data_IF_730217395093
#
_entry.id   IF_730217395093
#
_cell.length_a   1.000
_cell.length_b   1.000
_cell.length_c   1.000
_cell.angle_alpha   90.00
_cell.angle_beta   90.00
_cell.angle_gamma   90.00
#
_symmetry.space_group_name_H-M   'P 1'
#
loop_
_entity.id
_entity.type
_entity.pdbx_description
1 polymer ?
#
# COMPACT_ATOMS: atom_id res chain seq x y z
N UNK A 1 23.50 8.29 -5.00
CA UNK A 1 22.04 8.18 -5.60
C UNK A 1 20.91 9.17 -4.77
N UNK A 2 20.49 9.88 -5.20
CA UNK A 2 19.16 10.34 -4.17
C UNK A 2 18.08 9.42 -4.16
N UNK A 3 17.13 9.41 -2.70
CA UNK A 3 16.05 8.17 -2.69
C UNK A 3 15.14 8.16 -4.00
N UNK A 4 14.75 8.92 -4.32
CA UNK A 4 14.06 9.59 -5.50
C UNK A 4 14.60 8.38 -6.97
N UNK A 5 16.07 9.28 -7.30
CA UNK A 5 16.52 8.35 -8.37
C UNK A 5 16.78 6.69 -7.93
N UNK A 6 17.16 6.90 -7.04
CA UNK A 6 17.28 5.15 -6.54
C UNK A 6 16.07 4.21 -6.81
N UNK A 7 14.71 4.75 -6.22
CA UNK A 7 13.69 3.87 -6.26
C UNK A 7 13.20 3.95 -7.85
N UNK A 8 13.42 5.46 -8.34
CA UNK A 8 13.09 5.20 -10.19
C UNK A 8 13.75 4.13 -10.29
N UNK A 9 15.13 4.39 -10.88
CA UNK A 9 15.69 2.93 -11.20
C UNK A 9 15.37 1.82 -11.06
N UNK A 10 15.16 1.35 -9.33
CA UNK A 10 14.82 0.12 -9.04
C UNK A 10 13.45 -0.18 -10.03
N UNK A 11 12.30 0.40 -10.17
CA UNK A 11 11.16 0.08 -10.58
C UNK A 11 11.16 0.16 -11.69
N UNK A 12 12.42 0.76 -13.22
CA UNK A 12 12.70 0.60 -14.13
C UNK A 12 13.35 -0.34 -14.35
N UNK A 13 14.33 -0.58 -13.74
CA UNK A 13 14.87 -2.06 -13.78
C UNK A 13 16.78 -1.56 -14.45
N UNK A 14 16.71 0.04 -14.11
CA UNK A 14 17.87 0.70 -14.80
C UNK A 14 19.31 0.74 -13.58
N UNK A 15 19.48 -0.44 -12.82
CA UNK A 15 20.97 -0.28 -11.71
C UNK A 15 20.85 0.45 -10.48
N UNK A 16 20.38 0.37 -9.67
CA UNK A 16 19.87 1.36 -8.87
C UNK A 16 21.65 1.64 -7.94
N UNK A 17 21.85 2.00 -7.00
CA UNK A 17 23.03 2.03 -6.12
C UNK A 17 23.33 0.89 -4.91
N UNK A 18 21.47 0.77 -4.76
CA UNK A 18 21.17 -0.28 -3.70
C UNK A 18 19.89 -0.34 -4.18
N UNK A 19 19.36 -1.43 -3.41
CA UNK A 19 17.93 -1.58 -3.01
C UNK A 19 16.84 -0.42 -2.45
N UNK A 20 16.33 0.50 -2.68
CA UNK A 20 15.59 1.34 -2.01
C UNK A 20 14.81 0.94 -0.89
N UNK A 21 14.97 1.28 0.29
CA UNK A 21 14.20 1.66 1.40
C UNK A 21 12.83 2.05 2.20
N UNK A 22 11.78 1.40 2.38
CA UNK A 22 10.48 2.36 2.77
C UNK A 22 10.83 1.31 3.96
N UNK A 23 11.25 3.01 5.22
CA UNK A 23 11.42 2.40 6.40
C UNK A 23 9.36 1.69 7.25
N UNK A 24 8.21 2.35 6.18
CA UNK A 24 6.60 2.18 7.05
C UNK A 24 6.45 1.20 8.22
N UNK A 25 7.22 1.92 9.48
CA UNK A 25 6.92 1.69 10.42
C UNK A 25 5.76 1.51 11.32
N UNK A 26 4.97 0.81 12.00
CA UNK A 26 3.59 0.72 12.64
C UNK A 26 4.14 2.36 13.80
N UNK A 27 2.77 3.11 13.92
CA UNK A 27 2.79 4.14 15.27
C UNK A 27 3.33 3.57 16.39
N UNK A 28 2.73 2.06 16.70
CA UNK A 28 2.83 1.92 17.54
C UNK A 28 5.07 1.34 18.09
N UNK A 29 5.42 0.75 17.46
CA UNK A 29 6.87 1.30 17.13
C UNK A 29 7.50 2.63 17.47
N UNK A 30 6.89 3.44 16.91
CA UNK A 30 7.65 5.21 17.41
C UNK A 30 6.91 5.74 18.90
N UNK A 31 6.27 4.77 19.07
CA UNK A 31 5.64 5.37 20.57
C UNK A 31 6.19 4.45 21.37
N UNK A 32 6.60 3.07 21.09
CA UNK A 32 7.35 2.67 21.94
C UNK A 32 8.53 2.85 22.50
N UNK A 33 9.36 3.03 20.89
CA UNK A 33 10.55 2.89 21.21
C UNK A 33 11.26 4.19 20.96
N UNK A 34 10.46 5.83 20.31
CA UNK A 34 10.76 6.88 20.82
C UNK A 34 12.49 7.46 19.91
N UNK A 35 13.35 8.18 20.35
CA UNK A 35 14.34 8.73 19.78
C UNK A 35 15.04 7.30 19.10
N UNK A 36 14.96 6.45 19.89
CA UNK A 36 16.09 5.50 19.38
C UNK A 36 15.66 5.09 18.14
N UNK A 37 14.14 4.89 17.92
CA UNK A 37 13.66 4.44 15.93
C UNK A 37 14.88 5.51 15.29
N UNK A 38 14.46 7.05 15.57
CA UNK A 38 14.72 8.44 15.28
C UNK A 38 16.31 8.20 14.98
N UNK A 39 17.10 7.56 15.68
CA UNK A 39 18.86 7.48 15.91
C UNK A 39 19.14 6.34 14.61
N UNK A 40 18.05 5.56 14.71
CA UNK A 40 18.22 4.63 13.52
C UNK A 40 17.82 4.47 12.28
N UNK A 41 17.14 5.82 12.07
CA UNK A 41 16.69 6.16 10.82
C UNK A 41 17.35 7.36 10.02
N UNK A 42 18.32 8.35 11.50
CA UNK A 42 19.23 8.72 10.84
C UNK A 42 20.48 8.34 10.39
N UNK A 43 20.76 7.03 10.92
CA UNK A 43 21.88 6.16 9.87
C UNK A 43 21.53 5.30 8.43
N UNK A 44 20.22 4.59 8.80
CA UNK A 44 19.95 4.64 7.67
C UNK A 44 18.83 4.81 7.52
N UNK A 45 18.49 6.15 6.32
CA UNK A 45 17.53 6.87 5.90
C UNK A 45 16.55 6.43 4.91
N UNK A 46 15.31 6.91 5.57
CA UNK A 46 14.30 6.32 3.85
C UNK A 46 14.36 7.02 2.49
N UNK A 47 14.06 5.98 2.10
CA UNK A 47 14.21 6.53 0.64
C UNK A 47 13.34 6.76 -0.17
N UNK A 48 12.00 6.47 0.50
CA UNK A 48 10.70 6.75 0.02
C UNK A 48 10.01 7.55 1.29
N UNK A 49 8.96 8.55 0.73
CA UNK A 49 8.12 9.55 1.45
C UNK A 49 6.47 8.93 1.34
N UNK A 50 5.56 9.15 2.06
CA UNK A 50 4.31 8.92 1.59
C UNK A 50 4.00 10.40 1.81
N UNK A 51 3.21 11.22 1.08
CA UNK A 51 2.57 12.39 1.37
C UNK A 51 0.83 12.45 1.17
N UNK A 52 0.43 12.65 1.90
CA UNK A 52 -0.62 13.00 2.19
C UNK A 52 -1.48 13.75 2.15
N UNK A 53 -3.20 14.02 1.48
CA UNK A 53 -4.08 15.10 1.99
C UNK A 53 -4.26 15.54 3.65
N UNK A 54 -4.85 16.76 3.81
CA UNK A 54 -4.90 16.73 5.03
C UNK A 54 -6.20 16.67 5.69
N UNK A 55 -7.22 16.03 4.75
CA UNK A 55 -8.10 15.02 5.24
C UNK A 55 -8.11 13.55 5.38
N UNK A 56 -7.33 12.72 3.77
CA UNK A 56 -6.45 11.11 4.41
C UNK A 56 -5.73 11.16 5.81
N UNK A 57 -5.04 12.56 5.83
CA UNK A 57 -3.99 12.50 7.23
C UNK A 57 -5.12 12.19 8.29
N UNK A 58 -6.07 13.20 8.25
CA UNK A 58 -7.33 13.39 9.07
C UNK A 58 -7.79 12.42 9.84
N UNK A 59 -8.34 11.25 8.52
CA UNK A 59 -9.47 9.88 8.58
C UNK A 59 -8.12 9.47 9.07
N UNK A 60 -7.31 9.31 8.85
CA UNK A 60 -6.14 7.92 8.87
C UNK A 60 -5.44 7.77 10.69
N UNK A 61 -5.09 9.28 10.99
CA UNK A 61 -5.16 9.45 12.72
C UNK A 61 -6.45 9.59 13.35
N UNK A 62 -7.59 9.49 13.18
CA UNK A 62 -8.54 8.90 14.10
C UNK A 62 -8.49 7.81 14.36
N UNK A 63 -8.39 7.00 13.34
CA UNK A 63 -8.55 5.66 13.56
C UNK A 63 -7.54 4.88 14.15
N UNK A 64 -6.54 4.95 14.99
CA UNK A 64 -5.21 4.76 15.61
C UNK A 64 -6.05 4.98 17.26
N UNK A 65 -7.12 5.88 17.42
CA UNK A 65 -7.20 6.49 18.38
C UNK A 65 -8.61 5.48 19.29
N UNK A 66 -8.63 5.55 20.66
CA UNK A 66 -9.29 4.50 21.57
C UNK A 66 -10.75 4.49 21.03
N UNK A 67 -11.24 3.64 21.03
CA UNK A 67 -12.85 4.03 21.19
C UNK A 67 -13.49 3.73 19.84
N UNK A 68 -14.45 4.86 19.66
CA UNK A 68 -15.45 4.78 18.29
C UNK A 68 -15.30 6.08 18.14
N UNK A 69 -14.71 6.12 16.79
CA UNK A 69 -14.31 7.61 15.82
C UNK A 69 -14.74 7.36 14.63
N UNK A 70 -15.58 8.28 13.79
CA UNK A 70 -16.28 9.03 12.88
C UNK A 70 -15.13 9.25 11.32
N UNK A 71 -15.45 8.73 10.29
CA UNK A 71 -13.97 9.42 9.20
C UNK A 71 -15.11 10.02 8.56
N UNK A 72 -14.67 10.88 7.43
CA UNK A 72 -15.20 12.14 6.86
C UNK A 72 -16.12 10.91 5.84
N UNK A 73 -15.73 10.07 5.89
CA UNK A 73 -17.19 9.12 5.07
C UNK A 73 -18.30 8.59 5.71
N UNK A 74 -18.23 8.74 6.79
CA UNK A 74 -19.57 8.46 7.77
C UNK A 74 -19.08 6.94 8.42
N UNK A 75 -18.21 6.66 8.19
CA UNK A 75 -18.05 5.22 8.73
C UNK A 75 -17.12 5.38 10.06
N UNK A 76 -18.06 4.04 11.15
CA UNK A 76 -17.50 4.51 12.39
C UNK A 76 -16.24 3.21 12.40
N UNK A 77 -14.90 3.40 13.35
CA UNK A 77 -14.22 3.00 13.20
C UNK A 77 -13.87 2.57 14.98
N UNK A 78 -14.09 1.02 15.16
CA UNK A 78 -13.15 0.97 16.76
C UNK A 78 -11.76 0.52 17.24
N UNK A 79 -11.54 0.85 17.78
CA UNK A 79 -9.98 0.37 18.10
C UNK A 79 -9.82 0.17 19.67
N UNK A 80 -9.81 -1.58 19.44
CA UNK A 80 -9.68 -1.83 20.68
C UNK A 80 -8.63 -1.96 21.46
N UNK A 81 -7.22 -1.84 20.65
CA UNK A 81 -5.79 -1.69 21.25
C UNK A 81 -5.20 -0.83 21.68
N UNK A 82 -5.95 0.06 21.75
CA UNK A 82 -5.00 1.83 22.28
C UNK A 82 -4.79 2.19 21.20
N UNK A 83 -3.97 3.49 21.38
CA UNK A 83 -3.09 4.28 20.41
C UNK A 83 -1.78 3.53 20.11
N UNK A 84 -1.84 3.62 18.87
CA UNK A 84 -0.36 2.96 18.27
C UNK A 84 -0.97 1.53 16.99
N UNK A 85 -2.50 1.11 17.00
CA UNK A 85 -2.89 0.00 15.96
C UNK A 85 -3.85 1.13 15.16
N UNK A 86 -4.19 0.26 14.19
CA UNK A 86 -5.36 0.49 12.97
C UNK A 86 -6.29 0.11 13.74
N UNK A 87 -7.42 1.15 13.84
CA UNK A 87 -9.22 0.26 14.24
C UNK A 87 -9.54 -0.47 13.64
N UNK A 88 -10.59 -1.11 13.32
CA UNK A 88 -11.41 -2.18 12.74
C UNK A 88 -12.84 -1.08 11.75
N UNK A 89 -13.12 -0.77 11.08
CA UNK A 89 -14.20 -0.50 11.05
C UNK A 89 -15.68 -1.52 11.45
N UNK A 90 -16.60 -0.79 11.83
CA UNK A 90 -17.63 -1.47 12.64
C UNK A 90 -18.97 -0.83 12.32
N UNK A 91 -19.46 0.29 12.07
CA UNK A 91 -20.45 0.83 11.39
C UNK A 91 -20.30 1.53 10.36
N UNK A 92 -21.12 1.13 9.25
CA UNK A 92 -21.44 1.10 7.97
C UNK A 92 -22.87 2.30 7.17
N UNK A 93 -22.39 3.19 6.74
CA UNK A 93 -23.15 4.27 6.65
C UNK A 93 -24.89 3.74 5.29
N UNK A 94 -24.11 2.60 4.80
CA UNK A 94 -24.89 2.05 4.16
C UNK A 94 -25.11 0.40 3.99
N UNK A 95 -25.47 0.64 5.61
CA UNK A 95 -25.63 -1.06 6.04
C UNK A 95 -27.27 -1.10 5.56
N UNK A 96 -28.16 -0.46 5.24
CA UNK A 96 -29.00 -0.66 3.77
C UNK A 96 -28.93 -0.04 2.81
N UNK A 97 -29.65 -0.96 1.40
CA UNK A 97 -29.59 0.00 0.28
C UNK A 97 -30.49 1.17 0.01
N UNK A 98 -31.15 1.07 1.16
CA UNK A 98 -32.72 2.06 1.11
C UNK A 98 -31.31 3.48 1.50
N UNK A 99 -30.63 3.66 2.05
CA UNK A 99 -29.73 4.77 2.26
C UNK A 99 -28.61 5.09 1.72
N UNK A 100 -28.81 4.69 0.25
CA UNK A 100 -27.48 4.63 -0.84
C UNK A 100 -28.17 6.32 -1.64
N UNK A 101 -29.33 6.34 -2.26
CA UNK A 101 -29.97 7.35 -2.66
C UNK A 101 -29.94 8.43 -1.68
N UNK A 102 -30.21 8.23 -0.24
CA UNK A 102 -29.32 9.84 0.19
C UNK A 102 -27.83 9.73 0.91
N UNK A 103 -27.49 8.97 0.59
CA UNK A 103 -25.97 9.45 0.94
C UNK A 103 -25.28 10.68 0.48
N UNK A 104 -24.02 10.96 0.53
CA UNK A 104 -23.86 12.29 0.69
C UNK A 104 -21.98 11.59 0.84
N UNK A 105 -21.51 11.70 -0.26
CA UNK A 105 -19.87 11.78 -1.29
C UNK A 105 -19.03 12.30 -0.22
N UNK A 106 -18.10 12.51 0.50
CA UNK A 106 -17.37 14.08 0.82
C UNK A 106 -16.62 14.52 0.21
N UNK A 107 -17.33 15.12 -1.10
CA UNK A 107 -16.45 15.70 -2.65
C UNK A 107 -15.68 16.94 -2.07
N UNK A 108 -16.48 18.25 -0.89
CA UNK A 108 -15.94 19.29 -0.77
C UNK A 108 -14.56 19.06 0.01
N UNK A 109 -14.22 18.45 0.41
CA UNK A 109 -13.12 18.45 1.29
C UNK A 109 -11.81 17.87 0.43
N UNK A 110 -12.14 17.57 -0.89
CA UNK A 110 -11.24 16.89 -1.64
C UNK A 110 -10.21 18.26 -1.77
N UNK A 111 -11.01 19.35 -2.59
CA UNK A 111 -9.70 20.19 -2.61
C UNK A 111 -9.18 20.96 -1.80
N UNK A 112 -9.30 21.68 -0.51
CA UNK A 112 -9.10 21.99 0.51
C UNK A 112 -8.32 21.54 0.75
N UNK A 113 -8.10 19.84 0.77
CA UNK A 113 -7.03 19.15 1.53
C UNK A 113 -5.81 19.25 1.04
N UNK A 114 -5.54 19.83 -0.36
CA UNK A 114 -4.07 19.71 -0.95
C UNK A 114 -3.49 21.18 -0.86
N UNK A 115 -4.07 22.08 0.20
CA UNK A 115 -3.35 23.41 0.13
C UNK A 115 -2.16 23.47 0.28
N UNK A 116 -1.70 22.58 1.48
CA UNK A 116 -0.08 21.89 2.09
C UNK A 116 1.12 20.94 0.91
N UNK A 117 0.27 20.67 -0.11
CA UNK A 117 1.12 19.67 -0.73
C UNK A 117 2.28 20.10 -1.48
N UNK A 118 2.13 21.19 -2.17
CA UNK A 118 3.62 21.84 -2.69
C UNK A 118 4.43 21.90 -2.39
N UNK A 119 4.58 22.57 -0.67
CA UNK A 119 5.80 22.78 0.71
C UNK A 119 5.71 21.52 1.31
N UNK A 120 4.96 20.12 1.69
CA UNK A 120 5.54 19.18 1.54
C UNK A 120 6.00 18.43 0.77
N UNK A 121 6.27 17.87 -0.29
CA UNK A 121 6.52 18.14 -1.70
C UNK A 121 8.24 18.54 -1.35
N UNK A 122 8.58 19.95 -1.18
CA UNK A 122 9.68 20.82 -2.04
C UNK A 122 10.59 20.04 -0.48
N UNK A 123 9.91 20.04 0.37
CA UNK A 123 10.41 19.49 1.46
C UNK A 123 10.72 17.94 1.66
N UNK A 124 10.15 17.30 0.63
CA UNK A 124 10.60 15.77 0.86
C UNK A 124 11.02 15.46 -0.68
N UNK A 125 11.75 15.78 -1.53
CA UNK A 125 11.87 15.85 -3.20
C UNK A 125 12.99 15.59 -2.99
N UNK A 126 14.02 15.08 -2.59
CA UNK A 126 15.24 14.02 -2.17
C UNK A 126 14.30 12.80 -1.84
N UNK A 127 13.95 12.20 -1.08
CA UNK A 127 13.07 10.89 -1.57
C UNK A 127 12.09 10.79 -2.68
N UNK A 128 11.68 9.33 -3.15
CA UNK A 128 10.39 9.14 -3.94
C UNK A 128 9.27 9.30 -3.09
N UNK A 129 8.57 10.03 -3.87
CA UNK A 129 7.49 10.56 -3.33
C UNK A 129 6.14 9.79 -3.38
N UNK A 130 5.70 8.92 -3.03
CA UNK A 130 4.13 8.05 -2.89
C UNK A 130 2.93 9.21 -2.48
N UNK A 131 1.83 9.24 -3.54
CA UNK A 131 0.61 9.72 -2.48
C UNK A 131 -0.56 8.75 -3.04
N UNK A 132 -1.77 9.14 -2.68
CA UNK A 132 -3.00 8.37 -2.74
C UNK A 132 -3.11 7.03 -1.53
N UNK A 133 -3.40 6.38 -2.47
CA UNK A 133 -3.94 5.17 -0.78
C UNK A 133 -5.43 5.29 -1.65
N UNK A 134 -5.53 5.16 -2.92
CA UNK A 134 -6.66 4.98 -3.52
C UNK A 134 -7.43 3.70 -3.35
N UNK A 135 -8.46 3.50 -2.92
CA UNK A 135 -9.15 2.50 -2.35
C UNK A 135 -10.43 2.71 -2.75
N UNK A 136 -10.92 1.52 -3.77
CA UNK A 136 -12.14 0.86 -4.16
C UNK A 136 -13.18 0.13 -3.80
N UNK A 137 -12.57 -1.56 -3.54
CA UNK A 137 -13.26 -2.36 -3.42
C UNK A 137 -13.25 -2.17 -0.93
N UNK A 138 -12.14 -1.61 -0.81
CA UNK A 138 -12.35 -1.04 0.49
C UNK A 138 -13.19 -0.65 1.29
N UNK A 139 -12.75 0.75 0.13
CA UNK A 139 -14.23 1.54 0.96
C UNK A 139 -15.47 1.49 0.65
N UNK A 140 -15.81 0.30 -0.44
CA UNK A 140 -17.23 -0.13 -0.65
C UNK A 140 -17.78 -0.81 0.79
N UNK A 141 -16.65 -1.87 0.94
CA UNK A 141 -17.46 -2.57 2.41
C UNK A 141 -17.11 -1.99 3.32
N UNK A 142 -16.15 -0.66 3.52
CA UNK A 142 -15.86 0.29 4.63
C UNK A 142 -17.93 1.00 4.68
N UNK A 143 -18.50 0.92 3.42
CA UNK A 143 -19.97 1.42 3.15
C UNK A 143 -21.03 0.60 3.77
N UNK A 144 -20.68 -0.30 3.41
CA UNK A 144 -22.05 -1.20 2.94
C UNK A 144 -21.74 -2.10 4.06
N UNK A 145 -20.82 -2.77 4.69
CA UNK A 145 -20.50 -3.83 5.40
C UNK A 145 -19.70 -5.33 4.57
N UNK A 146 -18.76 -5.60 5.26
CA UNK A 146 -18.26 -6.80 4.53
C UNK A 146 -18.95 -7.95 4.02
N UNK A 147 -19.34 -8.64 4.90
CA UNK A 147 -20.16 -9.84 4.47
C UNK A 147 -21.16 -9.58 4.00
N UNK A 148 -22.03 -8.34 3.80
CA UNK A 148 -23.23 -7.56 3.09
C UNK A 148 -23.17 -7.44 1.80
N UNK A 149 -21.42 -6.29 1.52
CA UNK A 149 -20.69 -6.49 0.25
C UNK A 149 -20.86 -7.60 -0.93
N UNK A 150 -20.02 -8.79 -0.11
CA UNK A 150 -19.80 -10.08 -0.58
C UNK A 150 -21.23 -10.63 -1.11
N UNK A 151 -22.17 -10.75 0.09
CA UNK A 151 -23.72 -11.52 -0.77
C UNK A 151 -23.80 -10.44 -1.48
N UNK A 152 -23.81 -9.39 -1.86
CA UNK A 152 -24.77 -8.29 -3.04
C UNK A 152 -23.89 -8.87 -4.29
N UNK A 153 -22.54 -9.13 -4.36
CA UNK A 153 -21.60 -9.44 -5.05
C UNK A 153 -21.66 -10.92 -6.00
N UNK A 154 -22.11 -11.65 -4.77
CA UNK A 154 -22.38 -13.32 -4.95
C UNK A 154 -23.63 -13.00 -5.98
N UNK A 155 -25.01 -12.41 -5.25
CA UNK A 155 -26.17 -12.35 -5.73
C UNK A 155 -26.51 -11.57 -6.95
N UNK A 156 -25.16 -11.05 -7.31
CA UNK A 156 -24.87 -9.95 -8.56
C UNK A 156 -26.20 -9.06 -8.86
N UNK A 157 -26.24 -8.26 -7.56
CA UNK A 157 -26.76 -7.24 -6.80
C UNK A 157 -26.40 -5.86 -7.58
N UNK A 158 -27.12 -5.37 -8.67
CA UNK A 158 -27.47 -4.29 -9.30
C UNK A 158 -26.75 -2.63 -8.88
N UNK A 159 -27.03 -2.84 -7.49
CA UNK A 159 -26.90 -1.37 -6.79
C UNK A 159 -25.69 -1.62 -6.12
N UNK A 160 -24.84 -2.73 -6.28
CA UNK A 160 -23.13 -2.52 -6.03
C UNK A 160 -22.70 -2.30 -6.92
N UNK A 161 -22.91 -1.91 -8.61
CA UNK A 161 -22.62 -1.15 -9.72
C UNK A 161 -22.23 0.23 -9.25
N UNK A 162 -23.85 0.64 -8.61
CA UNK A 162 -24.33 2.30 -8.26
C UNK A 162 -23.05 2.33 -7.05
N UNK A 163 -22.98 1.74 -6.16
CA UNK A 163 -22.00 1.74 -5.41
C UNK A 163 -20.59 1.74 -5.35
N UNK A 164 -20.11 1.15 -6.50
CA UNK A 164 -18.82 1.08 -6.97
C UNK A 164 -18.37 2.13 -7.84
N UNK A 165 -19.60 3.02 -8.93
CA UNK A 165 -19.38 4.21 -9.27
C UNK A 165 -19.24 5.19 -9.02
N UNK A 166 -19.53 5.15 -7.51
CA UNK A 166 -20.22 6.27 -6.56
C UNK A 166 -18.47 6.58 -5.88
N UNK A 167 -17.93 5.49 -5.83
CA UNK A 167 -16.45 5.25 -5.12
C UNK A 167 -15.86 5.42 -5.58
N UNK A 168 -15.83 4.98 -7.41
CA UNK A 168 -15.24 5.67 -8.08
C UNK A 168 -14.98 7.04 -8.89
N UNK A 169 -16.02 7.73 -8.77
CA UNK A 169 -16.29 8.99 -8.79
C UNK A 169 -15.57 9.78 -7.92
N UNK A 170 -15.29 9.48 -6.65
CA UNK A 170 -14.89 10.15 -5.62
C UNK A 170 -13.26 10.00 -6.00
N UNK A 171 -12.91 8.31 -6.32
CA UNK A 171 -11.41 8.19 -6.19
C UNK A 171 -10.96 8.79 -7.63
N UNK A 172 -11.23 9.07 -8.44
CA UNK A 172 -11.38 10.19 -9.86
C UNK A 172 -10.70 11.19 -9.43
N UNK A 173 -11.82 11.93 -8.82
CA UNK A 173 -11.51 13.28 -8.34
C UNK A 173 -10.23 13.54 -7.59
N UNK A 174 -10.44 12.94 -6.32
CA UNK A 174 -8.76 12.52 -5.84
C UNK A 174 -7.87 12.37 -6.54
N UNK A 175 -7.54 11.33 -7.02
CA UNK A 175 -6.62 11.47 -8.52
C UNK A 175 -6.38 12.47 -8.92
N UNK A 176 -7.40 13.17 -9.57
CA UNK A 176 -7.15 14.75 -10.51
C UNK A 176 -6.64 15.70 -9.50
N UNK A 177 -6.77 15.88 -7.96
CA UNK A 177 -5.93 16.60 -7.14
C UNK A 177 -4.52 16.02 -7.00
N UNK A 178 -4.01 14.95 -6.82
CA UNK A 178 -2.59 14.27 -6.47
C UNK A 178 -2.24 14.62 -7.85
N UNK A 179 -2.50 14.53 -9.18
CA UNK A 179 -2.05 14.33 -10.42
C UNK A 179 -1.32 16.13 -10.80
N UNK A 180 -1.94 17.00 -9.97
CA UNK A 180 -1.27 18.53 -10.32
C UNK A 180 0.05 18.99 -9.38
N UNK A 181 0.34 17.80 -8.63
CA UNK A 181 1.74 17.98 -8.17
C UNK A 181 2.54 16.33 -8.09
N UNK A 182 3.98 17.23 -8.17
CA UNK A 182 5.51 16.42 -8.45
C UNK A 182 4.90 15.14 -7.22
N UNK A 183 4.36 14.57 -7.37
CA UNK A 183 4.76 13.03 -7.28
C UNK A 183 5.29 12.41 -7.94
N UNK A 184 6.52 10.94 -7.61
CA UNK A 184 6.29 9.70 -8.44
C UNK A 184 5.44 8.79 -8.71
N UNK A 185 4.85 8.55 -7.66
CA UNK A 185 3.66 7.14 -7.46
C UNK A 185 2.41 7.45 -7.06
N UNK A 186 1.36 6.94 -7.20
CA UNK A 186 0.13 6.40 -6.71
C UNK A 186 0.14 5.24 -6.11
N UNK A 187 -0.19 5.31 -4.77
CA UNK A 187 -0.60 4.04 -4.14
C UNK A 187 -2.19 3.46 -4.12
N UNK A 188 -2.52 2.42 -4.45
CA UNK A 188 -3.60 2.04 -4.76
C UNK A 188 -3.51 0.80 -3.38
N UNK A 189 -4.33 0.66 -3.08
CA UNK A 189 -5.40 -0.15 -1.41
C UNK A 189 -6.38 -0.80 -1.71
N UNK A 190 -6.33 -2.33 -2.39
CA UNK A 190 -7.46 -3.08 -1.86
C UNK A 190 -6.98 -4.35 -1.66
N UNK A 191 -7.49 -5.05 -0.35
CA UNK A 191 -6.67 -6.16 0.01
C UNK A 191 -8.18 -6.80 -0.60
N UNK A 192 -7.92 -8.07 -1.58
CA UNK A 192 -8.48 -8.98 -2.15
C UNK A 192 -8.31 -10.46 -1.76
N UNK A 193 -7.17 -10.63 -0.99
CA UNK A 193 -7.04 -12.34 -0.59
C UNK A 193 -7.65 -12.38 0.31
N UNK A 194 -7.74 -13.42 0.61
CA UNK A 194 -7.77 -14.58 2.05
C UNK A 194 -6.20 -15.13 2.04
N UNK A 195 -5.82 -16.14 3.05
CA UNK A 195 -4.68 -16.44 2.90
C UNK A 195 -4.39 -17.91 1.80
N UNK A 196 -5.61 -18.26 1.58
CA UNK A 196 -5.27 -19.18 0.48
C UNK A 196 -5.92 -18.94 -1.20
N UNK A 197 -7.17 -17.85 -0.91
CA UNK A 197 -7.66 -17.35 -2.42
C UNK A 197 -8.51 -16.05 -2.46
N UNK A 198 -8.73 -16.01 -3.24
CA UNK A 198 -9.26 -14.30 -3.95
C UNK A 198 -10.87 -14.52 -2.70
N UNK A 199 -11.44 -13.38 -2.82
CA UNK A 199 -12.37 -13.29 -1.49
C UNK A 199 -14.04 -13.44 -2.66
N UNK A 200 -13.50 -12.95 -4.01
CA UNK A 200 -14.45 -12.79 -4.71
C UNK A 200 -14.35 -13.58 -5.98
N UNK A 201 -14.98 -14.08 -6.72
CA UNK A 201 -14.80 -15.26 -7.94
C UNK A 201 -13.63 -14.26 -9.06
N UNK A 202 -12.74 -14.67 -9.54
CA UNK A 202 -12.15 -13.96 -10.32
C UNK A 202 -12.71 -13.58 -11.87
N UNK A 203 -13.81 -14.12 -12.22
CA UNK A 203 -14.59 -13.74 -13.50
C UNK A 203 -15.17 -12.27 -12.42
N UNK A 204 -16.14 -12.41 -11.52
CA UNK A 204 -16.59 -11.60 -10.91
C UNK A 204 -15.35 -9.73 -10.43
N UNK A 205 -14.55 -10.48 -9.98
CA UNK A 205 -13.19 -9.44 -10.16
C UNK A 205 -13.14 -9.04 -11.75
N UNK A 206 -12.70 -9.09 -12.36
CA UNK A 206 -12.70 -8.78 -13.99
C UNK A 206 -13.52 -8.14 -14.82
N UNK A 207 -15.06 -8.20 -14.27
CA UNK A 207 -15.97 -7.67 -14.90
C UNK A 207 -16.33 -6.40 -13.77
N UNK A 208 -16.06 -6.49 -12.77
CA UNK A 208 -16.39 -5.59 -11.76
C UNK A 208 -15.23 -4.65 -12.10
N UNK A 209 -14.52 -5.20 -11.16
CA UNK A 209 -13.36 -3.91 -10.87
C UNK A 209 -12.04 -3.63 -11.77
N UNK A 210 -11.66 -5.11 -12.17
CA UNK A 210 -10.62 -4.08 -13.73
C UNK A 210 -10.55 -3.15 -14.61
N UNK A 211 -11.89 -2.97 -14.73
CA UNK A 211 -12.19 -1.47 -15.90
C UNK A 211 -11.64 -0.48 -14.83
N UNK A 212 -12.46 -0.63 -13.48
CA UNK A 212 -12.25 0.94 -12.94
C UNK A 212 -10.58 0.87 -12.97
N UNK A 213 -9.90 0.08 -12.23
CA UNK A 213 -8.49 -0.52 -12.08
C UNK A 213 -7.73 0.57 -13.18
N UNK A 214 -7.84 -0.32 -14.52
CA UNK A 214 -7.38 -0.22 -15.79
C UNK A 214 -8.05 1.84 -15.96
N UNK A 215 -8.52 1.98 -16.07
CA UNK A 215 -9.03 3.72 -15.93
C UNK A 215 -8.31 4.25 -15.14
N UNK A 216 -8.21 4.31 -13.74
CA UNK A 216 -7.37 4.89 -12.73
C UNK A 216 -6.21 4.93 -13.25
N UNK A 217 -5.07 3.83 -14.02
CA UNK A 217 -4.09 3.50 -13.81
C UNK A 217 -3.74 4.27 -15.37
N UNK A 218 -4.64 4.22 -16.31
CA UNK A 218 -4.16 4.77 -17.29
C UNK A 218 -4.00 6.19 -17.17
N UNK A 219 -5.06 6.79 -16.00
CA UNK A 219 -5.04 8.22 -16.09
C UNK A 219 -3.48 8.57 -15.39
N UNK A 220 -3.06 7.93 -14.64
CA UNK A 220 -2.06 8.33 -13.52
C UNK A 220 -0.89 7.99 -14.67
N UNK A 221 -1.05 7.01 -15.38
CA UNK A 221 0.42 7.09 -16.48
C UNK A 221 0.56 8.20 -17.58
N UNK A 222 -0.73 8.72 -18.17
CA UNK A 222 -1.26 9.72 -18.93
C UNK A 222 -0.26 10.95 -18.03
N UNK A 223 -0.09 11.04 -16.97
CA UNK A 223 0.11 12.73 -16.55
C UNK A 223 2.14 12.19 -15.58
N UNK A 224 2.03 10.87 -16.18
CA UNK A 224 3.83 10.73 -16.69
C UNK A 224 4.57 10.24 -14.98
N UNK A 225 3.28 9.39 -13.91
CA UNK A 225 3.59 9.26 -12.65
C UNK A 225 3.53 8.15 -12.54
N UNK A 226 3.95 7.03 -11.98
CA UNK A 226 3.88 5.05 -11.60
C UNK A 226 2.61 5.40 -10.67
N UNK A 227 2.56 3.40 -10.84
CA UNK A 227 1.51 3.17 -9.98
C UNK A 227 2.29 1.97 -9.35
N UNK A 228 1.26 1.94 -7.77
CA UNK A 228 1.69 0.96 -7.14
C UNK A 228 0.08 -0.11 -6.62
N UNK A 229 -0.04 -1.50 -6.76
CA UNK A 229 -0.57 -2.06 -6.08
C UNK A 229 -0.35 -2.43 -4.59
N UNK A 230 -1.43 -2.24 -3.26
CA UNK A 230 -0.93 -2.80 -2.70
C UNK A 230 -2.26 -3.76 -2.39
N UNK A 231 -1.96 -4.64 -1.45
CA UNK A 231 -3.00 -6.49 -1.25
C UNK A 231 -2.55 -7.19 -0.41
N UNK A 232 -3.01 -7.52 0.10
CA UNK A 232 -3.10 -8.59 1.80
C UNK A 232 -3.58 -9.61 0.82
N UNK A 233 -3.09 -10.63 1.44
CA UNK A 233 -3.87 -12.48 1.01
C UNK A 233 -3.54 -12.36 -0.38
N UNK A 234 -3.39 -13.98 -0.73
CA UNK A 234 -3.56 -14.87 -1.92
C UNK A 234 -4.19 -13.85 -3.26
N UNK A 235 -3.52 -13.23 -3.85
CA UNK A 235 -4.38 -12.83 -5.05
C UNK A 235 -3.59 -13.55 -6.31
N UNK A 236 -2.85 -14.51 -6.34
CA UNK A 236 -2.66 -15.24 -7.74
C UNK A 236 -3.10 -14.91 -9.16
N UNK A 237 -4.18 -15.08 -8.63
CA UNK A 237 -5.30 -15.77 -9.64
C UNK A 237 -5.81 -14.35 -10.61
N UNK A 238 -4.80 -13.66 -10.07
CA UNK A 238 -5.63 -11.89 -10.66
C UNK A 238 -4.07 -12.02 -11.25
N UNK A 239 -2.98 -12.24 -10.66
CA UNK A 239 -1.82 -11.17 -11.19
C UNK A 239 -1.62 -10.60 -12.45
N UNK A 240 -1.89 -11.89 -13.40
CA UNK A 240 -1.79 -11.25 -14.93
C UNK A 240 -2.89 -10.46 -15.15
N UNK A 241 -3.92 -10.22 -14.63
CA UNK A 241 -4.73 -8.82 -14.91
C UNK A 241 -3.66 -7.64 -14.50
N UNK A 242 -3.38 -7.66 -13.14
CA UNK A 242 -2.71 -6.86 -12.70
C UNK A 242 -1.71 -5.97 -13.41
N UNK A 243 -0.75 -7.24 -13.95
CA UNK A 243 0.21 -6.76 -15.03
C UNK A 243 -0.25 -5.82 -16.53
N UNK A 244 -1.54 -6.70 -16.68
CA UNK A 244 -1.76 -6.37 -18.22
C UNK A 244 -2.16 -4.89 -17.54
N UNK A 245 -3.04 -4.34 -16.60
CA UNK A 245 -3.28 -3.09 -16.56
C UNK A 245 -2.39 -2.01 -16.42
N UNK A 246 -1.05 -2.56 -16.14
CA UNK A 246 0.14 -2.22 -15.94
C UNK A 246 0.66 -1.20 -14.45
N UNK A 247 -0.07 -1.91 -13.65
CA UNK A 247 0.56 -1.44 -12.16
C UNK A 247 2.38 -1.66 -12.11
N UNK A 248 3.10 -0.54 -12.38
CA UNK A 248 4.80 -0.65 -12.75
C UNK A 248 4.61 -1.47 -11.16
N UNK A 249 4.37 -1.41 -9.67
CA UNK A 249 4.99 -1.55 -8.46
C UNK A 249 3.33 -2.36 -7.81
N UNK A 250 4.04 -3.55 -7.39
CA UNK A 250 3.20 -4.91 -6.44
C UNK A 250 3.70 -4.77 -4.75
N UNK A 251 2.66 -4.95 -3.79
CA UNK A 251 3.13 -4.74 -2.84
C UNK A 251 2.39 -5.77 -1.89
N UNK A 252 2.73 -7.05 -2.07
CA UNK A 252 2.10 -8.46 -1.71
C UNK A 252 2.00 -8.79 -0.38
N UNK A 253 1.63 -9.94 0.01
CA UNK A 253 1.47 -11.03 1.15
C UNK A 253 2.32 -11.87 0.43
N UNK A 254 3.84 -11.45 0.17
CA UNK A 254 4.49 -11.98 -0.75
C UNK A 254 4.91 -13.51 -0.41
N UNK A 255 5.01 -13.92 0.86
CA UNK A 255 5.21 -15.48 1.80
C UNK A 255 3.45 -16.19 1.47
N UNK A 256 2.51 -15.76 0.71
CA UNK A 256 1.97 -16.40 -0.03
C UNK A 256 2.14 -17.32 -0.91
N UNK A 257 2.96 -16.91 -1.83
CA UNK A 257 2.96 -17.31 -3.12
C UNK A 257 4.34 -18.02 -2.94
N UNK A 258 4.73 -19.11 -4.08
CA UNK A 258 5.59 -19.14 -5.10
C UNK A 258 6.94 -18.36 -5.33
N UNK A 259 7.82 -18.33 -4.68
CA UNK A 259 8.60 -17.29 -5.06
C UNK A 259 9.38 -17.63 -6.45
N UNK A 260 9.60 -18.77 -7.21
CA UNK A 260 10.15 -19.12 -8.14
C UNK A 260 9.22 -18.36 -9.53
N UNK A 261 7.64 -18.97 -9.25
CA UNK A 261 6.63 -17.98 -10.05
C UNK A 261 6.96 -16.51 -9.93
N UNK A 262 6.73 -16.39 -8.85
CA UNK A 262 6.83 -14.25 -8.79
C UNK A 262 7.98 -14.29 -9.62
N UNK A 263 9.57 -14.63 -9.14
CA UNK A 263 10.47 -14.47 -9.93
C UNK A 263 10.15 -14.48 -11.44
N UNK A 264 9.83 -15.65 -12.02
CA UNK A 264 10.08 -16.19 -13.53
C UNK A 264 9.12 -15.63 -13.92
N UNK A 265 7.70 -15.09 -13.88
CA UNK A 265 6.45 -14.77 -14.45
C UNK A 265 6.59 -13.06 -14.46
N UNK A 266 6.77 -12.85 -13.11
CA UNK A 266 6.82 -11.10 -12.88
C UNK A 266 7.62 -10.23 -12.28
N UNK A 267 9.07 -10.29 -12.62
CA UNK A 267 9.89 -9.89 -12.04
C UNK A 267 10.91 -9.09 -12.85
N UNK A 268 10.18 -8.80 -14.20
CA UNK A 268 10.59 -7.93 -15.17
C UNK A 268 9.61 -7.36 -15.63
N UNK A 269 7.87 -7.16 -15.50
CA UNK A 269 6.70 -6.83 -15.48
C UNK A 269 6.42 -5.61 -14.49
N UNK A 270 6.55 -6.12 -13.14
CA UNK A 270 6.37 -5.26 -12.01
C UNK A 270 7.62 -5.21 -10.93
N UNK A 271 7.61 -3.66 -10.48
CA UNK A 271 8.68 -4.03 -9.37
C UNK A 271 8.09 -4.54 -7.98
N UNK A 272 8.80 -5.42 -7.31
CA UNK A 272 8.07 -5.99 -6.00
C UNK A 272 8.54 -4.92 -5.01
N UNK A 273 7.58 -4.76 -4.28
CA UNK A 273 7.46 -3.83 -2.93
C UNK A 273 7.23 -5.09 -1.54
N UNK A 274 8.45 -5.51 -1.11
CA UNK A 274 8.14 -6.83 -0.06
C UNK A 274 8.97 -6.09 1.25
N UNK A 275 7.74 -6.90 2.60
CA UNK A 275 8.43 -6.93 3.81
C UNK A 275 8.67 -8.31 4.35
N UNK A 276 9.37 -8.74 5.44
CA UNK A 276 9.15 -9.95 5.94
C UNK A 276 7.85 -10.37 6.13
N UNK A 277 7.92 -11.68 6.50
CA UNK A 277 6.46 -12.00 7.16
C UNK A 277 6.29 -11.62 8.49
N UNK A 278 5.04 -10.89 8.40
CA UNK A 278 4.98 -9.61 9.42
C UNK A 278 3.95 -11.18 10.42
N UNK A 279 3.51 -12.31 10.18
CA UNK A 279 2.75 -12.76 11.01
C UNK A 279 4.61 -13.86 11.96
N UNK A 280 5.27 -14.17 11.87
CA UNK A 280 6.79 -14.64 11.78
C UNK A 280 7.47 -13.41 12.83
N UNK A 281 7.08 -12.26 12.59
CA UNK A 281 7.98 -11.16 12.81
C UNK A 281 8.66 -10.83 14.20
N UNK A 282 7.65 -11.28 15.07
CA UNK A 282 7.34 -10.81 16.50
C UNK A 282 8.09 -12.06 17.45
N UNK A 283 8.51 -13.12 16.44
CA UNK A 283 9.00 -13.88 16.97
C UNK A 283 10.63 -14.54 16.45
N UNK A 284 10.74 -13.75 15.15
CA UNK A 284 12.93 -13.60 14.61
C UNK A 284 13.46 -12.98 15.43
N UNK A 285 14.97 -13.42 15.42
CA UNK A 285 16.35 -13.24 15.95
C UNK A 285 16.53 -11.78 15.29
N UNK A 286 17.40 -10.91 15.48
CA UNK A 286 18.07 -10.66 14.33
C UNK A 286 19.21 -10.61 12.96
N UNK A 287 19.42 -12.18 13.60
CA UNK A 287 20.27 -12.92 12.56
C UNK A 287 19.16 -13.36 11.45
N UNK A 288 18.21 -13.99 11.84
CA UNK A 288 16.69 -14.56 10.43
C UNK A 288 16.63 -13.53 9.98
N UNK A 289 15.60 -12.32 10.43
CA UNK A 289 15.73 -10.90 9.92
C UNK A 289 16.55 -10.53 9.20
N UNK A 290 18.00 -10.48 9.56
CA UNK A 290 18.86 -9.97 8.04
C UNK A 290 19.02 -11.24 7.13
N UNK A 291 18.83 -12.57 7.53
CA UNK A 291 19.18 -13.69 6.43
C UNK A 291 17.69 -13.75 5.74
N UNK A 292 16.50 -13.29 6.31
CA UNK A 292 15.37 -13.18 5.40
C UNK A 292 15.41 -12.23 4.70
N UNK A 293 15.83 -11.34 4.68
CA UNK A 293 16.02 -9.84 3.56
C UNK A 293 17.33 -10.03 3.03
N UNK A 294 18.03 -10.85 3.03
CA UNK A 294 18.82 -10.89 1.92
C UNK A 294 18.00 -12.04 1.23
N UNK A 295 17.82 -12.96 1.30
CA UNK A 295 16.66 -14.11 0.78
C UNK A 295 15.42 -13.57 -0.15
N UNK A 296 14.96 -12.29 0.39
CA UNK A 296 14.16 -11.68 -0.22
C UNK A 296 14.55 -11.02 -1.84
N UNK A 297 15.42 -10.15 -1.45
CA UNK A 297 16.44 -9.36 -2.09
C UNK A 297 16.59 -10.31 -3.30
N UNK A 298 17.29 -11.60 -2.89
CA UNK A 298 18.34 -12.45 -3.83
C UNK A 298 17.08 -13.12 -5.23
N UNK A 299 15.75 -13.19 -4.24
CA UNK A 299 14.75 -13.95 -4.89
C UNK A 299 13.60 -12.99 -5.53
N UNK A 300 13.87 -11.86 -5.69
CA UNK A 300 12.64 -10.83 -6.10
C UNK A 300 13.23 -10.00 -6.29
N UNK A 301 14.35 -9.47 -6.12
CA UNK A 301 14.92 -8.42 -6.69
C UNK A 301 16.15 -9.15 -7.74
N UNK A 302 16.92 -8.11 -8.87
CA UNK A 302 17.32 -8.11 -10.17
C UNK A 302 18.77 -7.57 -9.93
N UNK A 303 20.28 -7.64 -10.37
CA UNK A 303 21.25 -6.54 -10.22
C UNK A 303 20.64 -5.53 -10.74
N UNK A 304 19.88 -5.32 -11.69
CA UNK A 304 18.99 -3.96 -12.46
C UNK A 304 17.99 -3.41 -11.49
N UNK A 305 17.30 -3.87 -10.33
CA UNK A 305 16.29 -3.60 -9.75
C UNK A 305 15.38 -4.48 -9.67
N UNK A 306 14.00 -4.14 -9.42
CA UNK A 306 12.67 -5.12 -9.34
C UNK A 306 12.49 -5.09 -7.80
N UNK A 307 13.03 -4.58 -7.20
CA UNK A 307 12.72 -4.51 -5.75
C UNK A 307 12.93 -3.16 -4.60
N UNK A 308 11.75 -3.43 -4.05
CA UNK A 308 11.63 -1.73 -3.31
C UNK A 308 11.78 -2.70 -1.03
N UNK A 309 12.88 -2.37 -0.53
CA UNK A 309 12.56 -2.74 0.73
C UNK A 309 11.87 -2.03 1.32
N UNK A 310 11.04 -2.95 2.32
CA UNK A 310 10.04 -2.32 3.47
C UNK A 310 10.24 -2.94 4.74
N UNK A 311 10.67 -1.91 5.95
CA UNK A 311 10.36 -2.52 7.09
C UNK A 311 9.01 -2.98 8.02
N UNK A 312 8.77 -2.57 7.80
CA UNK A 312 6.83 -2.89 7.86
C UNK A 312 6.60 -3.35 9.20
N UNK A 313 7.00 -2.59 10.20
CA UNK A 313 6.95 -3.95 11.90
C UNK A 313 6.48 -2.64 13.10
N UNK A 314 5.98 -3.01 13.59
CA UNK A 314 5.46 -2.29 14.59
C UNK A 314 6.30 -2.71 16.60
N UNK A 315 5.45 -2.25 17.67
CA UNK A 315 6.48 -2.77 18.75
C UNK A 315 6.89 -3.89 18.95
N UNK A 316 5.91 -4.73 18.44
CA UNK A 316 6.08 -6.62 18.88
C UNK A 316 7.59 -7.11 18.00
N UNK A 317 7.71 -6.04 17.35
CA UNK A 317 9.40 -6.67 17.36
C UNK A 317 10.51 -5.97 17.64
N UNK A 318 11.10 -6.81 18.25
CA UNK A 318 12.64 -6.10 19.18
C UNK A 318 13.45 -4.94 18.34
N UNK A 319 13.95 -3.97 19.31
CA UNK A 319 14.37 -2.75 18.75
C UNK A 319 15.98 -3.24 17.86
N UNK A 320 16.36 -4.01 18.94
CA UNK A 320 18.16 -4.95 17.83
C UNK A 320 17.96 -5.57 16.66
N UNK A 321 16.32 -6.38 16.63
CA UNK A 321 15.85 -7.02 15.17
C UNK A 321 15.88 -5.81 14.03
N UNK A 322 14.43 -4.87 14.30
CA UNK A 322 14.43 -3.43 13.31
C UNK A 322 15.34 -3.12 13.03
N UNK A 323 16.86 -2.31 13.76
CA UNK A 323 18.17 -2.54 13.33
C UNK A 323 18.62 -3.66 12.61
N UNK A 324 18.62 -4.41 12.54
CA UNK A 324 18.98 -5.41 11.87
C UNK A 324 18.44 -5.53 10.52
N UNK A 325 17.18 -5.43 10.49
CA UNK A 325 16.56 -5.44 9.11
C UNK A 325 17.06 -3.97 8.13
N UNK A 326 16.73 -2.84 8.87
CA UNK A 326 17.33 -1.69 8.51
C UNK A 326 19.02 -1.37 7.60
N UNK A 327 19.81 -2.44 8.29
CA UNK A 327 20.85 -2.98 8.12
C UNK A 327 21.64 -3.64 6.82
N UNK A 328 20.41 -4.64 7.26
CA UNK A 328 20.12 -5.65 6.05
C UNK A 328 19.84 -5.17 4.55
N UNK A 329 18.76 -4.20 4.81
CA UNK A 329 18.37 -3.52 3.38
C UNK A 329 19.55 -2.24 2.97
N UNK A 330 19.71 -1.38 3.48
CA UNK A 330 21.31 -0.55 2.94
C UNK A 330 22.40 -1.19 3.23
N UNK A 331 22.76 -2.72 3.04
CA UNK A 331 23.92 -3.01 3.06
C UNK A 331 23.90 -3.89 1.69
N UNK A 332 22.76 -4.64 1.52
CA UNK A 332 22.42 -5.68 0.63
C UNK A 332 21.48 -5.33 -1.01
N UNK A 333 22.30 -4.70 -1.37
CA UNK A 333 21.07 -3.89 -2.67
C UNK A 333 21.78 -3.92 -3.59
N UNK A 334 23.14 -4.01 -3.63
CA UNK A 334 23.34 -4.53 -5.53
C UNK A 334 24.07 -5.89 -5.72
N UNK A 335 23.05 -7.01 -5.97
CA UNK A 335 23.09 -8.59 -6.20
C UNK A 335 23.88 -8.50 -7.51
N UNK A 336 25.66 -8.14 -7.35
CA UNK A 336 26.70 -8.77 -8.80
C UNK A 336 26.54 -10.39 -8.01
N UNK A 337 25.52 -10.92 -8.55
CA UNK A 337 25.83 -12.26 -8.50
C UNK A 337 25.83 -12.99 -10.32
N UNK A 338 27.19 -12.58 -10.64
CA UNK A 338 27.64 -13.30 -11.44
C UNK A 338 27.82 -14.60 -10.29
N UNK A 339 26.75 -15.51 -11.02
CA UNK A 339 26.84 -16.90 -10.54
C UNK A 339 27.66 -17.50 -11.91
N UNK A 340 28.77 -18.13 -11.98
CA UNK A 340 29.34 -18.72 -12.84
C UNK A 340 28.55 -20.01 -13.26
#
# INVERSE_FOLDING_TARGET
>A
MNGQERTYRAIKLEKPDRVPMDNNLLLSAYLSYKEKIHDIIKIYPNDVSTILSSQEKHDLDITYHDGYVKDSWGVTWYNPNGYGYKGIPQGHPIDEWSKLGSYRVPFKEIKDSFRNMSENIKNTRSKFIKGGWIRLFERMHFLRGFENLLLDLGYQDDRVIKLRDMVMEYNLSLLKEYLKYDIDLVCFSDDWGTQTSLMISPGSWRNIFKPCYDEMVSIVHDHGKLTCLHSDGMISSIMDDIVEIGFDVVNLQIHLFDFNQLRDNYAEKVCFWGRLDFQKLHRISPEEASNEVKFLISNLGKAQGGYIGEVGCGDEVSLTTIEAIFKAYSNHGIIHQDIE
#
